data_IF_824095459161
#
_entry.id   IF_824095459161
#
_cell.length_a   1.000
_cell.length_b   1.000
_cell.length_c   1.000
_cell.angle_alpha   90.00
_cell.angle_beta   90.00
_cell.angle_gamma   90.00
#
_symmetry.space_group_name_H-M   'P 1'
#
loop_
_entity.id
_entity.type
_entity.pdbx_description
1 polymer ?
#
# COMPACT_ATOMS: atom_id res chain seq x y z
N UNK A 1 -10.76 6.77 7.16
CA UNK A 1 -10.15 6.90 6.21
C UNK A 1 -10.30 5.34 5.78
N UNK A 2 -9.81 4.59 6.74
CA UNK A 2 -9.94 3.04 6.88
C UNK A 2 -10.91 1.97 6.29
N UNK A 3 -12.42 2.39 6.52
CA UNK A 3 -12.91 2.11 5.51
C UNK A 3 -13.23 1.25 4.23
N UNK A 4 -12.72 2.26 3.52
CA UNK A 4 -12.82 2.71 2.25
C UNK A 4 -11.40 2.22 2.16
N UNK A 5 -10.20 2.54 2.42
CA UNK A 5 -8.70 2.43 1.75
C UNK A 5 -8.26 1.17 2.25
N UNK A 6 -8.47 0.62 3.15
CA UNK A 6 -7.57 -0.41 4.16
C UNK A 6 -8.81 -1.63 3.69
N UNK A 7 -10.15 -1.71 4.27
CA UNK A 7 -10.82 -2.55 4.25
C UNK A 7 -11.70 -3.08 2.52
N UNK A 8 -11.34 -2.11 1.89
CA UNK A 8 -12.10 -2.36 0.07
C UNK A 8 -10.66 -2.89 -0.25
N UNK A 9 -9.63 -2.67 0.05
CA UNK A 9 -8.25 -3.41 -0.54
C UNK A 9 -8.18 -4.27 -0.06
N UNK A 10 -8.32 -4.99 1.09
CA UNK A 10 -8.53 -6.15 1.55
C UNK A 10 -9.75 -7.15 1.09
N UNK A 11 -10.67 -6.68 0.66
CA UNK A 11 -12.03 -7.58 0.06
C UNK A 11 -11.09 -7.46 -1.38
N UNK A 12 -10.73 -6.35 -2.30
CA UNK A 12 -10.31 -6.91 -3.34
C UNK A 12 -9.38 -7.58 -3.71
N UNK A 13 -8.23 -7.62 -2.69
CA UNK A 13 -7.67 -8.96 -2.51
C UNK A 13 -7.51 -10.48 -2.05
N UNK A 14 -8.81 -10.53 -1.17
CA UNK A 14 -9.61 -11.54 -1.11
C UNK A 14 -10.34 -12.39 -2.04
N UNK A 15 -10.71 -11.15 -2.83
CA UNK A 15 -11.91 -11.85 -4.19
C UNK A 15 -10.59 -11.82 -5.60
N UNK A 16 -9.60 -11.17 -5.01
CA UNK A 16 -9.06 -11.91 -6.61
C UNK A 16 -8.36 -13.02 -5.89
N UNK A 17 -7.83 -13.47 -5.09
CA UNK A 17 -7.26 -15.24 -4.75
C UNK A 17 -8.14 -15.95 -5.07
N UNK A 18 -9.61 -15.63 -4.54
CA UNK A 18 -10.85 -16.91 -4.68
C UNK A 18 -10.83 -16.53 -6.41
N UNK A 19 -10.36 -15.78 -7.28
CA UNK A 19 -11.13 -15.32 -8.81
C UNK A 19 -9.49 -16.21 -9.37
N UNK A 20 -8.55 -16.28 -8.68
CA UNK A 20 -7.04 -16.69 -9.38
C UNK A 20 -6.13 -15.92 -10.26
N UNK A 21 -6.68 -14.82 -9.75
CA UNK A 21 -5.91 -13.44 -10.19
C UNK A 21 -4.86 -12.65 -9.48
N UNK A 22 -3.58 -13.16 -10.14
CA UNK A 22 -2.52 -12.84 -9.14
C UNK A 22 -1.60 -11.54 -9.03
N UNK A 23 -2.26 -11.03 -10.30
CA UNK A 23 -1.63 -9.41 -10.24
C UNK A 23 -2.41 -8.55 -10.04
N UNK A 24 -1.90 -7.62 -9.37
CA UNK A 24 -2.08 -5.89 -9.12
C UNK A 24 -1.18 -5.54 -8.80
N UNK A 25 -1.52 -3.77 -9.63
CA UNK A 25 -1.08 -2.99 -9.58
C UNK A 25 -1.79 -2.15 -8.39
N UNK A 26 -1.56 -1.50 -7.33
CA UNK A 26 -1.65 -0.94 -6.15
C UNK A 26 -1.44 0.24 -6.26
N UNK A 27 -1.88 1.64 -5.87
CA UNK A 27 -1.54 3.15 -5.52
C UNK A 27 -2.24 2.78 -4.04
N UNK A 28 -0.85 3.63 -4.30
CA UNK A 28 -0.71 3.94 -2.31
C UNK A 28 -0.04 5.90 -2.49
N UNK A 29 0.61 6.32 -2.09
CA UNK A 29 0.95 7.49 -1.74
C UNK A 29 2.23 7.97 -1.37
N UNK A 30 3.00 9.29 -1.63
CA UNK A 30 4.48 9.60 -0.99
C UNK A 30 3.81 10.12 0.31
N UNK A 31 2.57 10.40 1.06
CA UNK A 31 2.16 10.66 2.11
C UNK A 31 2.92 9.69 3.43
N UNK A 32 2.65 8.33 3.01
CA UNK A 32 3.40 7.64 3.67
C UNK A 32 4.61 7.83 4.64
N UNK A 33 5.57 8.63 3.74
CA UNK A 33 6.93 9.00 3.89
C UNK A 33 7.03 10.43 4.87
N UNK A 34 6.04 10.85 5.22
CA UNK A 34 5.57 12.35 6.11
C UNK A 34 6.72 13.32 5.48
N UNK A 35 7.23 13.89 6.61
CA UNK A 35 8.12 14.96 5.91
C UNK A 35 9.18 14.31 5.78
N UNK A 36 9.66 15.00 4.46
CA UNK A 36 11.36 15.64 3.87
C UNK A 36 11.52 15.27 4.83
N UNK A 37 13.05 14.09 4.99
CA UNK A 37 14.21 14.20 5.60
C UNK A 37 15.60 14.58 4.55
N UNK A 38 14.86 14.05 3.27
CA UNK A 38 16.65 14.03 2.43
C UNK A 38 15.64 14.48 0.99
N UNK A 39 16.44 14.57 -0.37
CA UNK A 39 15.84 15.26 -1.72
C UNK A 39 16.39 14.99 -2.38
N UNK A 40 16.43 14.07 -3.63
CA UNK A 40 14.52 13.48 -3.77
C UNK A 40 14.59 12.09 -3.02
N UNK A 41 13.50 11.85 -2.77
CA UNK A 41 12.65 10.93 -1.80
C UNK A 41 12.35 9.57 -2.31
N UNK A 42 13.74 8.89 -2.43
CA UNK A 42 13.50 7.16 -3.52
C UNK A 42 12.60 6.80 -2.07
N UNK A 43 12.74 5.40 -2.83
CA UNK A 43 11.72 4.13 -2.19
C UNK A 43 12.42 3.97 -0.74
N UNK A 44 13.96 4.03 -0.45
CA UNK A 44 14.35 4.26 1.16
C UNK A 44 13.97 4.84 1.51
N UNK A 45 13.25 6.20 1.48
CA UNK A 45 12.94 7.11 2.34
C UNK A 45 12.51 6.54 3.81
N UNK A 46 12.43 7.31 4.47
CA UNK A 46 11.49 6.56 5.77
C UNK A 46 10.26 6.61 5.88
N UNK A 47 9.66 5.65 6.49
CA UNK A 47 8.10 5.08 6.48
C UNK A 47 7.75 6.05 7.74
N UNK A 48 7.11 7.44 7.46
CA UNK A 48 6.67 7.95 9.25
C UNK A 48 4.99 8.67 8.55
N UNK A 49 4.25 7.90 8.21
CA UNK A 49 2.99 8.31 7.51
C UNK A 49 2.26 9.43 8.45
N UNK A 50 1.63 10.50 8.10
CA UNK A 50 1.00 11.60 8.34
C UNK A 50 -0.28 11.83 8.25
N UNK A 51 -1.09 11.75 9.43
CA UNK A 51 -2.66 11.51 9.47
C UNK A 51 -3.39 10.42 8.89
N UNK A 52 -4.67 10.14 9.50
CA UNK A 52 -4.94 9.19 8.72
C UNK A 52 -5.00 8.44 7.53
N UNK A 53 -5.26 9.40 6.68
CA UNK A 53 -5.10 9.12 4.87
C UNK A 53 -3.28 8.19 4.92
N UNK A 54 -2.12 8.54 5.38
CA UNK A 54 -1.28 7.69 5.39
C UNK A 54 -0.85 6.86 5.89
N UNK A 55 -1.91 6.65 6.81
CA UNK A 55 -1.85 5.57 7.41
C UNK A 55 -2.48 4.51 7.34
N UNK A 56 -3.79 4.57 6.73
CA UNK A 56 -4.28 3.84 5.89
C UNK A 56 -3.74 3.44 4.60
N UNK A 57 -2.85 4.01 3.71
CA UNK A 57 -2.39 3.73 2.60
C UNK A 57 -1.06 2.56 3.08
N UNK A 58 0.03 3.37 4.18
CA UNK A 58 0.86 2.67 5.14
C UNK A 58 0.44 0.83 5.21
N UNK A 59 -0.76 0.84 6.16
CA UNK A 59 -1.17 -0.67 5.88
C UNK A 59 -1.91 -1.04 4.76
N UNK A 60 -1.78 -0.70 3.56
CA UNK A 60 -2.46 -1.53 2.49
C UNK A 60 -1.00 -1.84 2.13
N UNK A 61 0.14 -1.00 2.27
CA UNK A 61 1.34 -1.84 2.07
C UNK A 61 1.83 -3.22 2.57
N UNK A 62 1.72 -3.26 4.21
CA UNK A 62 2.11 -3.73 5.01
C UNK A 62 1.08 -5.38 4.35
N UNK A 63 -0.40 -5.12 4.36
CA UNK A 63 -1.46 -6.01 3.75
C UNK A 63 -0.49 -6.44 2.49
N UNK A 64 -0.05 -5.47 1.46
CA UNK A 64 0.81 -6.46 0.40
C UNK A 64 1.75 -6.94 0.32
N UNK A 65 2.83 -6.51 1.48
CA UNK A 65 3.60 -7.60 1.60
C UNK A 65 3.44 -9.29 2.64
N UNK A 66 2.08 -9.33 3.24
CA UNK A 66 1.63 -10.66 3.47
C UNK A 66 1.06 -11.09 2.21
N UNK A 67 0.36 -10.55 1.62
CA UNK A 67 -0.64 -11.25 0.50
C UNK A 67 0.89 -11.64 -1.08
N UNK A 68 1.72 -10.89 -1.04
CA UNK A 68 3.17 -11.02 -1.82
C UNK A 68 3.52 -12.90 -1.17
N UNK A 69 3.84 -13.08 0.06
CA UNK A 69 4.39 -14.08 0.68
C UNK A 69 3.38 -15.58 0.05
N UNK A 70 1.56 -15.31 -0.26
CA UNK A 70 0.96 -16.14 -0.68
C UNK A 70 0.78 -16.41 -1.96
N UNK A 71 1.70 -15.92 -2.54
CA UNK A 71 2.18 -16.03 -4.15
C UNK A 71 1.22 -14.42 -5.33
N UNK A 72 0.83 -13.64 -4.57
CA UNK A 72 0.41 -12.57 -5.38
C UNK A 72 1.22 -12.02 -5.82
N UNK A 73 1.14 -11.10 -7.04
CA UNK A 73 2.41 -10.42 -7.28
C UNK A 73 1.77 -9.11 -7.43
N UNK A 74 2.03 -8.63 -6.71
CA UNK A 74 1.86 -7.16 -6.58
C UNK A 74 2.88 -6.19 -6.68
N UNK A 75 2.22 -4.75 -7.56
CA UNK A 75 3.39 -3.80 -7.20
C UNK A 75 2.87 -2.38 -7.08
N UNK A 76 3.28 -1.55 -5.97
CA UNK A 76 2.98 -0.79 -5.55
C UNK A 76 3.62 1.04 -5.92
N UNK A 77 2.33 1.59 -6.13
CA UNK A 77 3.32 2.97 -6.70
C UNK A 77 2.50 4.05 -6.07
N UNK A 78 3.67 4.79 -5.45
CA UNK A 78 3.42 5.91 -4.34
C UNK A 78 3.76 7.29 -4.97
N UNK A 79 2.42 7.89 -5.65
CA UNK A 79 2.26 8.95 -6.74
C UNK A 79 2.28 10.17 -5.43
N UNK A 80 2.56 11.82 -5.49
CA UNK A 80 2.55 12.83 -4.99
C UNK A 80 1.32 13.07 -4.90
#
# INVERSE_FOLDING_TARGET
>A
FFPVNFHGTEHIMQAMDRAGASKLVHYTTDMIYGHTVTQPMTEEHPVAPLGEYGWSKQKTEELAAEWRKRGMSISLFRPR
#
